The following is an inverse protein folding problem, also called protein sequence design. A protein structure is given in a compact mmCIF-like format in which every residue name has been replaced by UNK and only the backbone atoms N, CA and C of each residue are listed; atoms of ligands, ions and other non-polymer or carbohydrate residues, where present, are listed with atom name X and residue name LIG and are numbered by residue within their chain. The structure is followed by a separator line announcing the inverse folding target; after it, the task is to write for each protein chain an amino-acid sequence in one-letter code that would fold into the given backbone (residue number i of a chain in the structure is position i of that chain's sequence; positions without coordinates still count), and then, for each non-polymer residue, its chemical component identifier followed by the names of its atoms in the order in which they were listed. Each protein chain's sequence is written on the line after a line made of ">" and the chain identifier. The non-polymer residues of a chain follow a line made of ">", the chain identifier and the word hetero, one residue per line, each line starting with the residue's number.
data_IF_609847865250
#
_entry.id   IF_609847865250
#
_cell.length_a   1.000
_cell.length_b   1.000
_cell.length_c   1.000
_cell.angle_alpha   90.00
_cell.angle_beta   90.00
_cell.angle_gamma   90.00
#
_symmetry.space_group_name_H-M   'P 1'
#
loop_
_entity.id
_entity.type
_entity.pdbx_description
1 polymer ?
#
# COMPACT_ATOMS: atom_id res chain seq x y z
N UNK A 1 9.63 -9.02 1.43
CA UNK A 1 10.74 -9.51 1.06
C UNK A 1 9.89 -10.58 2.19
N UNK A 2 10.46 -11.93 1.70
CA UNK A 2 10.52 -12.77 2.25
C UNK A 2 8.83 -13.83 2.12
N UNK A 3 8.26 -13.45 0.78
CA UNK A 3 7.05 -13.76 0.11
C UNK A 3 7.25 -15.23 -0.04
N UNK A 4 6.01 -15.99 0.68
CA UNK A 4 5.73 -17.41 0.04
C UNK A 4 5.29 -17.13 -1.30
N UNK A 5 5.00 -18.55 -2.03
CA UNK A 5 4.26 -18.61 -3.42
C UNK A 5 2.91 -17.84 -3.61
N UNK A 6 2.40 -18.41 -2.37
CA UNK A 6 0.86 -18.37 -1.99
C UNK A 6 0.62 -16.84 -1.51
N UNK A 7 1.56 -15.97 -0.80
CA UNK A 7 1.42 -14.54 -0.99
C UNK A 7 1.83 -13.91 -2.09
N UNK A 8 2.72 -14.09 -2.72
CA UNK A 8 2.48 -13.95 -3.94
C UNK A 8 1.69 -14.12 -5.11
N UNK A 9 0.75 -14.83 -5.65
CA UNK A 9 -0.37 -15.12 -5.60
C UNK A 9 -1.45 -14.43 -4.87
N UNK A 10 -1.57 -14.50 -3.88
CA UNK A 10 -2.37 -13.33 -3.24
C UNK A 10 -2.35 -11.99 -3.38
N UNK A 11 -1.18 -11.37 -3.53
CA UNK A 11 -0.65 -10.18 -4.20
C UNK A 11 -1.00 -9.63 -5.64
N UNK A 12 -0.66 -10.70 -6.06
CA UNK A 12 -0.85 -10.62 -7.54
C UNK A 12 -2.82 -10.18 -7.99
N UNK A 13 -3.61 -10.86 -7.21
CA UNK A 13 -4.94 -11.33 -7.13
C UNK A 13 -5.54 -9.35 -6.55
N UNK A 14 -4.60 -8.91 -5.71
CA UNK A 14 -5.36 -7.74 -5.01
C UNK A 14 -4.61 -6.57 -5.82
N UNK A 15 -3.77 -6.43 -6.84
CA UNK A 15 -2.78 -5.94 -7.78
C UNK A 15 -4.06 -6.23 -8.93
N UNK A 16 -4.35 -7.29 -9.38
CA UNK A 16 -5.77 -6.82 -10.59
C UNK A 16 -6.77 -6.30 -10.25
N UNK A 17 -7.48 -7.02 -8.80
CA UNK A 17 -9.14 -6.31 -7.98
C UNK A 17 -8.68 -5.31 -8.22
N UNK A 18 -7.62 -4.59 -8.04
CA UNK A 18 -7.42 -3.05 -7.69
C UNK A 18 -7.49 -2.17 -8.92
N UNK A 19 -6.74 -2.74 -10.45
CA UNK A 19 -6.93 -2.22 -11.39
C UNK A 19 -9.01 -2.06 -12.02
N UNK A 20 -9.04 -3.07 -11.71
CA UNK A 20 -10.41 -3.52 -12.36
C UNK A 20 -11.44 -2.96 -11.41
N UNK A 21 -11.12 -2.29 -10.27
CA UNK A 21 -12.16 -1.33 -9.18
C UNK A 21 -11.77 -0.27 -9.67
N UNK A 22 -10.89 0.29 -10.31
CA UNK A 22 -10.60 1.90 -10.65
C UNK A 22 -11.62 2.31 -11.38
N UNK A 23 -11.48 3.37 -11.67
CA UNK A 23 -12.31 3.97 -12.80
C UNK A 23 -11.59 4.79 -13.88
N UNK A 24 -12.60 4.61 -14.48
CA UNK A 24 -11.72 5.36 -16.34
C UNK A 24 -11.08 5.63 -16.16
N UNK A 25 -10.87 6.84 -15.68
CA UNK A 25 -9.88 7.50 -16.10
C UNK A 25 -8.03 6.84 -15.44
N UNK A 26 -8.20 6.19 -14.68
CA UNK A 26 -7.72 5.70 -14.22
C UNK A 26 -6.90 4.63 -14.82
N UNK A 27 -8.06 3.97 -15.51
CA UNK A 27 -7.61 2.65 -15.91
C UNK A 27 -7.18 3.31 -17.40
N UNK A 28 -7.51 4.18 -17.76
CA UNK A 28 -6.85 4.88 -19.16
C UNK A 28 -5.53 5.06 -19.19
N UNK A 29 -4.84 5.28 -17.94
CA UNK A 29 -3.40 5.45 -17.54
C UNK A 29 -2.80 4.54 -16.72
N UNK A 30 -3.28 3.77 -16.64
CA UNK A 30 -2.14 2.29 -16.27
C UNK A 30 -2.44 1.40 -17.08
N UNK A 31 -1.74 1.08 -18.28
CA UNK A 31 -1.91 0.18 -19.24
C UNK A 31 -1.08 -0.97 -18.67
N UNK A 32 -1.89 -2.59 -18.52
CA UNK A 32 -1.19 -3.95 -18.22
C UNK A 32 0.20 -3.68 -19.15
N UNK A 33 1.60 -4.38 -18.18
CA UNK A 33 2.90 -4.49 -18.87
C UNK A 33 3.49 -3.26 -19.13
N UNK A 34 3.21 -1.55 -19.65
CA UNK A 34 4.10 -0.82 -19.20
C UNK A 34 3.98 0.05 -17.98
N UNK A 35 2.77 0.39 -17.52
CA UNK A 35 2.27 0.99 -16.13
C UNK A 35 1.86 0.72 -15.28
N UNK A 36 2.37 -0.95 -14.84
CA UNK A 36 1.75 -1.82 -13.55
C UNK A 36 2.87 -2.63 -13.57
N UNK A 37 3.01 -2.86 -12.10
CA UNK A 37 3.90 -4.08 -12.12
C UNK A 37 2.83 -5.43 -11.65
N UNK A 38 4.06 -6.76 -11.73
CA UNK A 38 3.63 -7.55 -11.39
C UNK A 38 3.72 -8.32 -10.43
N UNK A 39 3.25 -8.77 -9.09
CA UNK A 39 3.30 -8.61 -7.80
C UNK A 39 5.07 -9.46 -7.93
N UNK A 40 5.78 -9.80 -8.57
CA UNK A 40 6.72 -10.86 -8.39
C UNK A 40 7.84 -9.39 -8.76
N UNK A 41 7.59 -8.40 -9.70
CA UNK A 41 8.14 -7.04 -10.05
C UNK A 41 8.23 -6.41 -8.83
N UNK A 42 6.86 -6.37 -7.73
CA UNK A 42 6.59 -5.49 -6.97
C UNK A 42 7.65 -5.72 -6.18
N UNK A 43 7.83 -7.01 -5.84
CA UNK A 43 8.70 -7.35 -4.61
C UNK A 43 10.03 -7.37 -4.42
N UNK A 44 10.53 -7.28 -5.55
CA UNK A 44 11.92 -7.03 -5.98
C UNK A 44 12.12 -5.38 -5.90
N UNK A 45 11.41 -4.41 -6.15
CA UNK A 45 11.65 -3.24 -6.20
C UNK A 45 11.14 -2.92 -4.45
N UNK A 46 10.63 -3.09 -4.32
CA UNK A 46 10.31 -2.55 -3.08
C UNK A 46 10.66 -3.58 -1.75
N UNK A 47 12.55 -3.07 -1.36
CA UNK A 47 13.11 -3.85 -0.96
C UNK A 47 13.50 -2.85 0.29
N UNK A 48 14.25 -3.20 1.24
CA UNK A 48 14.56 -2.55 2.49
C UNK A 48 13.85 -1.50 2.71
N UNK A 49 13.91 -0.05 3.37
CA UNK A 49 13.57 0.66 4.10
C UNK A 49 12.88 1.64 2.94
N UNK A 50 11.53 2.45 2.54
CA UNK A 50 10.77 3.19 1.97
C UNK A 50 10.49 3.89 2.44
N UNK A 51 10.23 5.31 1.86
CA UNK A 51 9.40 6.24 2.88
C UNK A 51 7.94 6.16 2.01
N UNK A 52 7.24 6.12 2.88
CA UNK A 52 6.01 5.97 2.51
C UNK A 52 4.86 7.51 2.51
N UNK A 53 4.00 8.29 1.70
CA UNK A 53 3.45 8.32 2.24
C UNK A 53 1.91 7.81 2.56
N UNK A 54 1.68 8.48 3.84
CA UNK A 54 0.46 7.79 4.83
C UNK A 54 -0.50 8.50 4.81
N UNK A 55 -2.00 8.07 4.05
CA UNK A 55 -2.91 8.77 4.45
C UNK A 55 -3.71 8.57 5.67
N UNK A 56 -4.09 9.24 5.88
CA UNK A 56 -5.36 8.96 7.44
C UNK A 56 -6.34 9.47 7.69
N UNK A 57 -7.51 9.20 8.17
CA UNK A 57 -8.71 10.78 8.51
C UNK A 57 -8.83 11.32 9.75
N UNK A 58 -9.10 12.05 10.46
CA UNK A 58 -9.22 12.63 11.13
C UNK A 58 -10.76 12.12 11.73
N UNK A 59 -11.09 12.12 12.80
CA UNK A 59 -12.88 12.13 13.32
C UNK A 59 -13.78 12.33 12.74
N UNK A 60 -13.77 14.17 11.51
CA UNK A 60 -14.51 14.42 11.21
C UNK A 60 -14.32 14.29 9.36
N UNK A 61 -13.44 13.45 9.34
CA UNK A 61 -12.95 12.62 8.28
C UNK A 61 -12.29 13.91 7.54
N UNK A 62 -11.40 14.82 7.90
CA UNK A 62 -10.77 15.63 7.05
C UNK A 62 -9.05 14.30 6.59
N UNK A 63 -8.58 14.81 5.60
CA UNK A 63 -7.62 13.82 5.17
C UNK A 63 -6.24 14.39 6.21
N UNK A 64 -5.11 13.26 6.26
CA UNK A 64 -3.93 13.90 6.77
C UNK A 64 -2.88 13.14 6.23
N UNK A 65 -2.03 13.85 5.40
CA UNK A 65 -1.04 12.79 5.18
C UNK A 65 0.46 13.31 6.30
N UNK A 66 1.17 11.98 6.28
CA UNK A 66 2.53 11.92 6.89
C UNK A 66 3.50 11.05 6.44
N UNK A 67 4.66 11.82 6.43
CA UNK A 67 5.83 10.72 5.62
C UNK A 67 6.08 9.70 6.75
N UNK A 68 6.36 7.79 6.32
CA UNK A 68 6.64 6.99 7.30
C UNK A 68 7.43 6.24 6.63
N UNK A 69 8.50 5.54 7.31
CA UNK A 69 9.12 4.17 7.12
C UNK A 69 8.73 3.66 7.15
N UNK A 70 8.58 2.43 5.83
CA UNK A 70 8.14 0.94 5.79
C UNK A 70 8.65 0.45 5.32
N UNK A 71 8.44 -1.08 5.44
CA UNK A 71 9.09 -2.16 4.51
C UNK A 71 7.94 -3.23 3.85
N UNK A 72 8.15 -3.36 2.97
CA UNK A 72 7.44 -4.64 2.35
C UNK A 72 7.59 -5.61 2.73
N UNK A 73 6.85 -6.46 2.99
CA UNK A 73 7.03 -7.89 3.92
C UNK A 73 6.06 -8.74 3.46
N UNK A 74 6.01 -9.67 3.55
CA UNK A 74 5.04 -10.68 3.26
C UNK A 74 3.86 -10.03 1.93
N UNK A 75 4.21 -9.55 1.16
CA UNK A 75 3.17 -8.85 0.69
C UNK A 75 2.37 -7.58 0.75
N UNK A 76 2.68 -7.39 2.43
CA UNK A 76 2.29 -5.86 2.90
C UNK A 76 3.40 -4.98 3.28
N UNK A 77 2.77 -3.83 3.26
CA UNK A 77 3.38 -2.67 4.03
C UNK A 77 3.73 -2.59 5.30
N UNK A 78 4.90 -2.79 6.40
CA UNK A 78 5.20 -2.54 7.71
C UNK A 78 5.22 -1.14 8.07
N UNK A 79 5.06 -0.68 8.81
CA UNK A 79 5.36 0.55 9.12
C UNK A 79 4.96 0.88 10.44
N UNK A 80 6.14 1.63 11.13
CA UNK A 80 6.66 1.79 12.74
C UNK A 80 6.09 2.96 12.89
N UNK A 81 5.45 3.61 14.35
CA UNK A 81 5.16 4.60 14.51
C UNK A 81 4.84 5.12 16.12
N UNK A 82 5.37 5.93 16.20
CA UNK A 82 5.11 5.92 18.24
C UNK A 82 3.40 6.01 18.30
N UNK A 83 3.18 5.19 19.18
CA UNK A 83 1.93 4.89 20.15
C UNK A 83 1.42 6.22 20.29
N UNK A 84 1.82 7.45 20.59
CA UNK A 84 1.19 8.67 20.70
C UNK A 84 1.21 9.62 19.85
N UNK A 85 1.42 9.19 18.64
CA UNK A 85 1.50 9.83 17.11
C UNK A 85 -0.39 10.14 16.88
N UNK A 86 -0.71 10.90 16.51
CA UNK A 86 -2.18 11.16 15.68
C UNK A 86 -2.39 10.39 14.92
N UNK A 87 -0.99 10.29 13.53
CA UNK A 87 -1.77 8.86 12.89
C UNK A 87 -2.09 7.75 13.15
N UNK A 88 -1.18 7.07 14.02
CA UNK A 88 -1.78 6.37 15.64
C UNK A 88 -3.48 6.01 15.98
N UNK A 89 -3.52 6.91 16.75
CA UNK A 89 -4.54 7.20 16.61
C UNK A 89 -5.97 7.20 15.83
N UNK A 90 -5.85 7.57 14.47
CA UNK A 90 -6.55 7.70 13.40
C UNK A 90 -6.73 6.11 13.22
N UNK A 91 -5.49 5.61 12.72
CA UNK A 91 -5.42 3.91 12.22
C UNK A 91 -6.18 3.34 12.92
N UNK A 92 -6.40 3.40 14.66
CA UNK A 92 -7.00 2.55 15.63
C UNK A 92 -8.30 2.55 15.39
N UNK A 93 -8.94 3.68 15.29
CA UNK A 93 -9.93 4.45 15.21
C UNK A 93 -10.85 4.02 13.86
N UNK A 94 -9.91 4.86 12.65
CA UNK A 94 -10.70 3.97 11.56
C UNK A 94 -9.24 3.37 10.50
N UNK A 95 -9.40 2.07 10.61
CA UNK A 95 -8.46 1.78 9.74
C UNK A 95 -8.02 1.40 8.42
N UNK A 96 -9.62 1.85 7.90
CA UNK A 96 -9.56 1.68 6.40
C UNK A 96 -10.66 2.58 6.39
#
# INVERSE_FOLDING_TARGET
>A
MFETTTEITDLQRLLDASVSGAGDHLRSIVTPGERTLTAEQLVRVATGICTLALATTTRRGEPRVSGVDGHFLHGAWVVGTDPGAVKARHLADRPA
#
